data_IF_143090458353
#
_entry.id   IF_143090458353
#
_cell.length_a   1.000
_cell.length_b   1.000
_cell.length_c   1.000
_cell.angle_alpha   90.00
_cell.angle_beta   90.00
_cell.angle_gamma   90.00
#
_symmetry.space_group_name_H-M   'P 1'
#
loop_
_entity.id
_entity.type
_entity.pdbx_description
1 polymer ?
#
# COMPACT_ATOMS: atom_id res chain seq x y z
N UNK A 1 -19.54 -20.09 -46.86
CA UNK A 1 -20.22 -18.30 -46.38
C UNK A 1 -19.77 -18.76 -44.59
N UNK A 2 -19.88 -19.92 -44.27
CA UNK A 2 -20.09 -19.94 -42.74
C UNK A 2 -18.73 -20.20 -42.40
N UNK A 3 -17.75 -20.90 -42.48
CA UNK A 3 -16.41 -21.18 -42.60
C UNK A 3 -15.36 -20.01 -42.36
N UNK A 4 -16.24 -18.36 -43.18
CA UNK A 4 -15.32 -17.57 -42.69
C UNK A 4 -16.12 -16.67 -41.87
N UNK A 5 -16.79 -17.22 -40.40
CA UNK A 5 -17.58 -16.54 -39.60
C UNK A 5 -16.74 -17.29 -38.59
N UNK A 6 -15.72 -18.62 -38.48
CA UNK A 6 -15.31 -18.98 -37.52
C UNK A 6 -13.71 -17.76 -36.88
N UNK A 7 -12.86 -17.79 -38.04
CA UNK A 7 -11.78 -16.79 -37.61
C UNK A 7 -12.36 -15.30 -37.71
N UNK A 8 -12.88 -14.40 -37.89
CA UNK A 8 -14.09 -13.42 -37.26
C UNK A 8 -14.70 -14.03 -35.93
N UNK A 9 -15.06 -14.79 -35.28
CA UNK A 9 -15.56 -14.85 -33.79
C UNK A 9 -14.37 -15.18 -33.18
N UNK A 10 -13.42 -16.16 -33.79
CA UNK A 10 -11.95 -16.49 -33.12
C UNK A 10 -11.32 -15.23 -32.71
N UNK A 11 -11.13 -13.92 -33.94
CA UNK A 11 -9.92 -13.00 -33.57
C UNK A 11 -10.98 -11.96 -32.96
N UNK A 12 -12.46 -11.55 -32.81
CA UNK A 12 -12.91 -11.21 -32.02
C UNK A 12 -12.72 -11.70 -30.41
N UNK A 13 -12.92 -12.43 -29.95
CA UNK A 13 -13.08 -12.94 -29.06
C UNK A 13 -11.67 -13.07 -28.59
N UNK A 14 -10.48 -13.40 -29.04
CA UNK A 14 -8.94 -13.30 -29.14
C UNK A 14 -8.79 -11.75 -28.74
N UNK A 15 -9.28 -10.61 -29.21
CA UNK A 15 -9.34 -8.98 -28.69
C UNK A 15 -9.82 -8.95 -27.91
N UNK A 16 -11.14 -9.16 -27.29
CA UNK A 16 -11.83 -9.08 -26.11
C UNK A 16 -10.73 -9.55 -24.94
N UNK A 17 -10.25 -10.85 -25.09
CA UNK A 17 -9.24 -11.15 -23.93
C UNK A 17 -8.25 -10.68 -23.97
N UNK A 18 -7.14 -9.74 -25.06
CA UNK A 18 -6.04 -8.75 -25.41
C UNK A 18 -6.44 -7.55 -24.23
N UNK A 19 -7.80 -7.13 -24.44
CA UNK A 19 -8.12 -6.32 -24.03
C UNK A 19 -8.57 -6.40 -22.48
N UNK A 20 -9.35 -7.57 -21.91
CA UNK A 20 -9.23 -8.16 -20.42
C UNK A 20 -7.94 -8.13 -20.08
N UNK A 21 -7.35 -8.76 -20.31
CA UNK A 21 -5.57 -8.63 -19.73
C UNK A 21 -5.13 -7.31 -19.61
N UNK A 22 -4.93 -6.43 -20.26
CA UNK A 22 -4.26 -5.54 -20.39
C UNK A 22 -5.30 -4.40 -19.12
N UNK A 23 -6.21 -4.72 -19.21
CA UNK A 23 -7.19 -3.66 -18.44
C UNK A 23 -6.72 -4.39 -17.07
N UNK A 24 -6.63 -5.50 -16.88
CA UNK A 24 -6.43 -6.64 -15.26
C UNK A 24 -4.92 -5.72 -14.86
N UNK A 25 -4.12 -5.77 -15.66
CA UNK A 25 -2.94 -5.78 -15.46
C UNK A 25 -2.76 -3.76 -15.28
N UNK A 26 -3.25 -3.09 -15.68
CA UNK A 26 -3.24 -1.68 -15.61
C UNK A 26 -3.98 -1.55 -14.26
N UNK A 27 -5.20 -2.44 -13.67
CA UNK A 27 -5.84 -2.33 -11.91
C UNK A 27 -4.21 -2.51 -10.66
N UNK A 28 -4.05 -3.75 -11.64
CA UNK A 28 -2.33 -4.58 -10.58
C UNK A 28 -1.37 -3.09 -10.36
N UNK A 29 -0.72 -2.84 -11.04
CA UNK A 29 -0.57 -1.37 -11.53
C UNK A 29 -0.47 -0.14 -10.22
N UNK A 30 -1.89 -0.09 -10.72
CA UNK A 30 -2.53 1.14 -9.47
C UNK A 30 -2.46 0.57 -7.86
N UNK A 31 -2.27 -0.59 -7.97
CA UNK A 31 -2.42 -1.07 -6.46
C UNK A 31 -0.92 -1.70 -5.84
N UNK A 32 0.09 -1.88 -6.70
CA UNK A 32 1.52 -1.57 -6.34
C UNK A 32 2.03 -0.35 -5.95
N UNK A 33 1.60 0.81 -5.99
CA UNK A 33 1.74 2.28 -5.63
C UNK A 33 1.01 2.23 -4.07
N UNK A 34 1.32 1.55 -3.04
CA UNK A 34 1.27 1.89 -2.15
C UNK A 34 0.90 3.48 -1.72
N UNK A 35 -0.50 4.12 -1.39
CA UNK A 35 -0.04 5.47 -1.00
C UNK A 35 0.30 5.26 0.31
N UNK A 36 1.31 6.33 1.20
CA UNK A 36 2.20 6.18 2.34
C UNK A 36 0.73 5.96 3.36
N UNK A 37 -0.19 6.28 2.89
CA UNK A 37 -1.86 5.78 3.70
C UNK A 37 -2.66 5.50 3.12
N UNK A 38 -2.78 3.74 3.48
CA UNK A 38 -3.90 2.79 3.13
C UNK A 38 -5.53 3.49 3.53
N UNK A 39 -5.03 4.23 4.73
CA UNK A 39 -7.05 4.48 5.32
C UNK A 39 -7.22 6.31 5.23
N UNK A 40 -6.16 6.89 4.16
CA UNK A 40 -6.48 8.00 4.71
C UNK A 40 -6.90 8.74 6.11
N UNK A 41 -6.54 8.30 7.13
CA UNK A 41 -6.99 8.47 8.95
C UNK A 41 -5.63 8.30 9.33
N UNK A 42 -5.33 9.78 9.99
CA UNK A 42 -4.38 9.98 10.92
C UNK A 42 -4.55 9.28 11.99
N UNK A 43 -3.75 8.13 12.42
CA UNK A 43 -3.99 7.42 13.33
C UNK A 43 -3.16 7.48 14.38
N UNK A 44 -3.39 8.14 15.57
CA UNK A 44 -2.92 8.78 16.59
C UNK A 44 -2.86 7.58 17.81
N UNK A 45 -1.75 7.38 17.96
CA UNK A 45 -1.63 6.15 18.87
C UNK A 45 -2.64 6.89 20.38
N UNK A 46 -3.40 6.45 20.87
CA UNK A 46 -4.24 6.63 22.09
C UNK A 46 -3.29 7.31 23.30
N UNK A 47 -2.15 6.70 23.70
CA UNK A 47 -1.16 7.25 24.67
C UNK A 47 -0.85 8.50 24.18
N UNK A 48 -0.88 8.99 23.31
CA UNK A 48 -0.64 10.30 22.93
C UNK A 48 -1.64 11.42 22.95
N UNK A 49 -3.15 11.12 23.18
CA UNK A 49 -4.22 12.12 23.92
C UNK A 49 -4.22 12.27 24.96
N UNK A 50 -4.54 13.12 25.33
CA UNK A 50 -5.29 13.63 26.72
C UNK A 50 -7.06 12.99 27.05
N UNK A 51 -7.20 13.65 27.65
CA UNK A 51 -8.99 13.15 28.53
C UNK A 51 -9.82 13.67 27.13
N UNK A 52 -9.49 14.94 26.57
CA UNK A 52 -10.11 16.02 25.88
C UNK A 52 -10.24 15.40 24.38
N UNK A 53 -9.28 14.28 23.50
CA UNK A 53 -8.83 13.67 22.59
C UNK A 53 -7.80 14.72 21.94
N UNK A 54 -7.13 15.97 22.89
CA UNK A 54 -6.15 16.34 22.20
C UNK A 54 -5.01 15.91 22.20
N UNK A 55 -3.83 16.01 21.62
CA UNK A 55 -2.30 16.25 21.67
C UNK A 55 -1.63 16.08 22.89
N UNK A 56 -1.44 15.16 23.96
CA UNK A 56 -1.06 15.50 25.69
C UNK A 56 0.21 15.91 25.02
N UNK A 57 -0.04 17.09 26.31
CA UNK A 57 1.36 17.85 26.33
C UNK A 57 2.14 17.47 28.04
N UNK A 58 1.64 16.47 28.17
CA UNK A 58 2.48 15.34 29.64
C UNK A 58 3.60 14.60 29.04
N UNK A 59 4.57 14.84 30.52
CA UNK A 59 5.90 14.22 29.75
C UNK A 59 5.24 12.52 29.95
N UNK A 60 5.71 12.09 28.74
CA UNK A 60 5.77 10.62 28.82
C UNK A 60 6.93 9.62 29.23
N UNK A 61 6.22 9.17 29.94
CA UNK A 61 7.59 7.77 30.52
C UNK A 61 8.11 6.66 29.21
N UNK A 62 9.61 6.86 29.27
CA UNK A 62 10.03 6.56 28.23
C UNK A 62 10.94 5.10 28.73
N UNK A 63 10.80 3.56 28.41
CA UNK A 63 11.81 2.75 29.19
C UNK A 63 13.04 2.36 28.06
N UNK A 64 13.97 2.89 28.42
CA UNK A 64 14.91 2.67 28.15
C UNK A 64 15.88 1.48 28.30
N UNK A 65 16.04 0.34 27.85
CA UNK A 65 16.63 -0.81 28.05
C UNK A 65 17.82 -0.63 27.98
N UNK A 66 18.72 -0.80 28.48
CA UNK A 66 20.19 -0.56 28.77
C UNK A 66 20.75 -2.00 28.72
N UNK A 67 20.81 -2.83 27.68
CA UNK A 67 21.14 -4.29 27.15
C UNK A 67 22.31 -4.14 26.15
N UNK A 68 21.69 -3.53 25.19
CA UNK A 68 22.26 -4.24 23.71
C UNK A 68 22.34 -2.84 22.39
N UNK A 69 22.70 -1.80 22.94
CA UNK A 69 23.05 -0.90 21.71
C UNK A 69 24.21 0.37 22.33
N UNK A 70 25.33 0.26 22.72
CA UNK A 70 26.04 1.41 22.41
C UNK A 70 26.26 1.37 21.01
N UNK A 71 26.14 2.41 20.00
CA UNK A 71 26.28 3.02 18.91
C UNK A 71 27.86 3.36 19.19
N UNK A 72 28.30 2.13 18.30
CA UNK A 72 29.91 2.03 17.73
C UNK A 72 30.19 3.56 17.46
N UNK A 73 31.14 4.08 18.30
CA UNK A 73 31.45 5.20 17.81
C UNK A 73 32.68 5.01 17.32
N UNK A 74 32.47 5.59 16.02
CA UNK A 74 33.32 5.55 15.07
C UNK A 74 35.01 6.19 15.49
N UNK A 75 35.76 6.31 15.82
CA UNK A 75 36.75 7.00 16.13
C UNK A 75 37.63 7.30 14.93
N UNK A 76 37.24 8.51 13.80
CA UNK A 76 38.11 9.41 13.09
C UNK A 76 39.49 8.85 13.57
#
# INVERSE_FOLDING_TARGET
MLNSLFPLVYGAVFVLLLWQAFRVMGQGFKAAHPSKDRTGKVTVHPELLDQDGRLTEEDLLTVRFSGDQEPSENPD
#
